data_IF_908156725420
#
_entry.id   IF_908156725420
#
_cell.length_a   1.000
_cell.length_b   1.000
_cell.length_c   1.000
_cell.angle_alpha   90.00
_cell.angle_beta   90.00
_cell.angle_gamma   90.00
#
_symmetry.space_group_name_H-M   'P 1'
#
loop_
_entity.id
_entity.type
_entity.pdbx_description
1 polymer ?
#
# COMPACT_ATOMS: atom_id res chain seq x y z
N UNK A 1 4.59 3.88 -1.34
CA UNK A 1 3.26 3.74 -0.60
C UNK A 1 3.40 4.11 0.86
N UNK A 2 2.37 4.25 0.99
CA UNK A 2 2.70 4.71 2.43
C UNK A 2 1.11 4.50 3.37
N UNK A 3 1.66 4.37 4.98
CA UNK A 3 0.03 4.15 5.78
C UNK A 3 -0.46 5.67 6.23
N UNK A 4 -1.78 5.40 6.20
CA UNK A 4 -2.36 6.88 7.51
C UNK A 4 -3.12 6.48 7.83
N UNK A 5 -2.79 6.14 9.43
CA UNK A 5 -3.61 5.20 10.46
C UNK A 5 -4.17 6.51 11.25
N UNK A 6 -4.87 5.65 12.45
CA UNK A 6 -5.51 6.41 13.96
C UNK A 6 -6.72 7.64 12.86
N UNK A 7 -7.05 7.48 11.77
CA UNK A 7 -8.42 8.00 11.06
C UNK A 7 -9.18 7.57 12.21
N UNK A 8 -10.40 9.10 12.44
CA UNK A 8 -12.01 8.27 13.05
C UNK A 8 -12.70 7.28 11.79
N UNK A 9 -13.39 6.55 12.23
CA UNK A 9 -14.08 5.49 12.21
C UNK A 9 -15.00 6.34 10.95
N UNK A 10 -15.44 5.83 9.75
CA UNK A 10 -16.00 6.46 8.67
C UNK A 10 -16.60 5.42 7.60
N UNK A 11 -17.51 6.22 7.26
CA UNK A 11 -18.26 6.00 6.57
C UNK A 11 -19.25 4.07 7.35
N UNK A 12 -19.74 3.86 6.13
CA UNK A 12 -21.08 2.54 6.40
C UNK A 12 -20.30 0.91 6.71
N UNK A 13 -18.50 1.34 6.43
CA UNK A 13 -17.90 0.22 6.92
C UNK A 13 -16.91 0.50 7.72
N UNK A 14 -17.06 1.64 8.59
CA UNK A 14 -15.99 2.19 9.75
C UNK A 14 -14.68 1.83 9.39
N UNK A 15 -14.22 2.83 8.55
CA UNK A 15 -12.62 2.37 8.18
C UNK A 15 -12.05 3.54 8.89
N UNK A 16 -10.35 3.11 9.45
CA UNK A 16 -10.11 3.70 10.24
C UNK A 16 -8.55 3.75 9.89
N UNK A 17 -7.97 3.31 8.98
CA UNK A 17 -6.64 3.65 8.48
C UNK A 17 -7.28 4.06 6.50
N UNK A 18 -5.86 4.25 5.73
CA UNK A 18 -5.62 4.27 4.20
C UNK A 18 -4.49 3.98 4.13
N UNK A 19 -4.24 3.56 3.16
CA UNK A 19 -3.10 3.27 2.50
C UNK A 19 -3.16 4.07 1.07
N UNK A 20 -2.41 5.17 1.00
CA UNK A 20 -1.85 6.06 -0.23
C UNK A 20 -0.49 5.49 -1.09
N UNK A 21 -1.20 5.14 -2.24
CA UNK A 21 -0.30 4.37 -3.49
C UNK A 21 -0.26 5.62 -4.28
N UNK A 22 1.09 6.51 -4.43
CA UNK A 22 1.65 7.62 -5.44
C UNK A 22 2.05 6.19 -6.85
N UNK A 23 1.87 7.27 -7.57
CA UNK A 23 2.45 6.51 -8.76
C UNK A 23 3.42 7.80 -9.68
N UNK A 24 4.41 7.62 -10.03
CA UNK A 24 5.43 8.36 -11.10
C UNK A 24 4.56 8.90 -12.48
N UNK A 25 3.49 8.33 -13.05
CA UNK A 25 2.82 8.68 -14.05
C UNK A 25 1.87 9.27 -13.94
N UNK A 26 0.94 8.97 -12.57
CA UNK A 26 -0.30 9.87 -12.62
C UNK A 26 -0.13 11.18 -11.40
N UNK A 27 -0.99 11.84 -11.88
CA UNK A 27 -1.05 13.48 -11.08
C UNK A 27 -1.39 12.64 -9.85
N UNK A 28 -2.61 11.94 -9.24
CA UNK A 28 -3.61 11.70 -8.41
C UNK A 28 -2.93 10.27 -7.73
N UNK A 29 -2.89 10.75 -6.52
CA UNK A 29 -2.86 9.28 -5.47
C UNK A 29 -3.90 8.15 -5.52
N UNK A 30 -3.77 7.13 -5.62
CA UNK A 30 -5.01 6.13 -5.13
C UNK A 30 -5.02 6.13 -3.87
N UNK A 31 -6.28 6.15 -2.90
CA UNK A 31 -6.42 6.28 -1.38
C UNK A 31 -7.02 5.06 -1.57
N UNK A 32 -6.91 3.85 -0.91
CA UNK A 32 -7.52 2.95 -0.45
C UNK A 32 -8.01 2.97 1.08
N UNK A 33 -9.67 2.80 1.75
CA UNK A 33 -9.42 2.36 2.93
C UNK A 33 -9.67 1.55 3.16
N UNK A 34 -8.71 1.25 4.87
CA UNK A 34 -8.10 0.00 5.09
C UNK A 34 -9.06 0.08 6.62
N UNK A 35 -8.83 -0.71 7.82
CA UNK A 35 -8.90 -0.82 9.27
C UNK A 35 -7.39 -0.88 9.39
N UNK A 36 -7.26 -0.64 10.54
CA UNK A 36 -5.60 -0.65 11.11
C UNK A 36 -5.41 -2.23 11.70
N UNK A 37 -6.31 -3.17 11.86
CA UNK A 37 -6.19 -4.18 11.65
C UNK A 37 -5.74 -5.32 10.95
N UNK A 38 -6.06 -4.49 9.55
CA UNK A 38 -5.91 -5.35 8.36
C UNK A 38 -4.55 -6.34 8.40
N UNK A 39 -4.66 -7.25 8.05
CA UNK A 39 -3.90 -8.37 8.02
C UNK A 39 -2.76 -8.11 6.62
N UNK A 40 -1.84 -8.78 6.52
CA UNK A 40 -0.54 -8.73 4.84
C UNK A 40 -1.55 -8.87 3.73
N UNK A 41 -2.44 -10.21 4.22
CA UNK A 41 -3.01 -10.89 3.10
C UNK A 41 -3.84 -9.91 2.80
N UNK A 42 -5.23 -9.64 3.54
CA UNK A 42 -6.11 -8.71 2.93
C UNK A 42 -5.36 -7.77 2.38
N UNK A 43 -4.94 -6.87 3.07
CA UNK A 43 -3.63 -5.88 2.31
C UNK A 43 -3.09 -5.88 0.45
N UNK A 44 -2.61 -7.46 0.61
CA UNK A 44 -2.41 -7.87 -0.19
C UNK A 44 -3.78 -7.93 -1.36
N UNK A 45 -4.44 -8.78 -1.42
CA UNK A 45 -5.88 -8.91 -2.12
C UNK A 45 -6.34 -7.51 -2.23
N UNK A 46 -6.71 -6.64 -1.52
CA UNK A 46 -7.50 -5.48 -1.57
C UNK A 46 -6.30 -4.41 -2.63
N UNK A 47 -5.05 -4.52 -2.43
CA UNK A 47 -4.54 -3.74 -3.47
C UNK A 47 -4.67 -4.30 -4.79
N UNK A 48 -4.48 -5.75 -4.86
CA UNK A 48 -4.98 -6.36 -6.49
C UNK A 48 -5.91 -5.99 -7.00
N UNK A 49 -7.31 -6.80 -6.31
CA UNK A 49 -8.26 -6.37 -6.60
C UNK A 49 -8.71 -4.85 -7.01
N UNK A 50 -7.99 -3.32 -6.32
CA UNK A 50 -8.75 -1.88 -6.82
C UNK A 50 -7.77 -1.43 -7.49
N UNK A 51 -6.20 -1.73 -7.66
CA UNK A 51 -5.35 -1.41 -8.21
C UNK A 51 -4.92 -1.95 -9.21
N UNK A 52 -4.87 -3.02 -9.47
CA UNK A 52 -4.41 -3.53 -11.40
C UNK A 52 -5.75 -3.19 -11.76
N UNK A 53 -7.21 -3.50 -11.53
CA UNK A 53 -8.31 -3.19 -12.57
C UNK A 53 -8.13 -1.37 -13.04
N UNK A 54 -7.54 -0.87 -12.52
CA UNK A 54 -7.16 0.53 -12.51
C UNK A 54 -6.02 1.39 -13.51
N UNK A 55 -4.76 0.96 -12.74
CA UNK A 55 -3.41 1.16 -13.50
C UNK A 55 -2.97 -0.26 -14.12
N UNK A 56 -3.36 -1.44 -14.38
CA UNK A 56 -2.17 -2.37 -14.75
C UNK A 56 -1.07 -2.48 -13.62
N UNK A 57 -0.20 -3.56 -14.03
CA UNK A 57 0.73 -4.01 -13.56
C UNK A 57 1.96 -3.20 -13.23
N UNK A 58 2.28 -2.98 -11.57
CA UNK A 58 2.93 -1.93 -11.33
C UNK A 58 4.26 -2.65 -11.84
N UNK A 59 5.49 -2.10 -12.39
CA UNK A 59 6.71 -2.81 -12.39
C UNK A 59 7.95 -2.87 -11.30
N UNK A 60 7.41 -1.51 -10.69
CA UNK A 60 8.39 -1.26 -9.59
C UNK A 60 7.31 -0.27 -8.21
N UNK A 61 7.53 -0.79 -7.35
CA UNK A 61 6.84 -0.20 -6.25
C UNK A 61 7.69 -0.16 -4.76
N UNK A 62 7.74 0.96 -4.11
CA UNK A 62 8.38 1.81 -3.31
C UNK A 62 7.80 2.00 -2.18
N UNK A 63 7.73 1.06 -0.91
CA UNK A 63 7.27 1.71 0.24
C UNK A 63 8.26 2.34 1.57
N UNK A 64 7.37 3.30 2.10
CA UNK A 64 8.19 3.61 3.39
C UNK A 64 8.73 2.52 4.22
N UNK A 65 9.70 2.91 5.65
CA UNK A 65 9.69 2.52 6.87
C UNK A 65 8.39 2.19 7.37
N UNK A 66 7.30 1.88 7.17
CA UNK A 66 6.48 1.34 7.78
C UNK A 66 6.37 0.06 8.59
N UNK A 67 6.02 0.22 9.63
CA UNK A 67 5.99 -1.35 10.56
C UNK A 67 4.83 -2.17 10.00
N UNK A 68 3.77 -1.63 9.24
CA UNK A 68 3.07 -2.23 8.75
C UNK A 68 3.53 -2.80 7.31
N UNK A 69 4.56 -2.23 6.31
CA UNK A 69 5.08 -2.29 5.42
C UNK A 69 6.08 -3.55 5.93
N UNK A 70 5.66 -4.97 6.32
CA UNK A 70 6.15 -6.01 6.29
C UNK A 70 6.51 -6.76 5.70
N UNK A 71 8.14 -7.62 5.61
CA UNK A 71 8.28 -8.37 4.76
C UNK A 71 6.86 -9.64 3.90
N UNK A 72 6.15 -9.70 5.38
CA UNK A 72 5.04 -10.90 4.93
C UNK A 72 3.72 -10.02 4.16
N UNK A 73 4.09 -8.57 4.07
CA UNK A 73 3.12 -7.84 2.99
C UNK A 73 3.83 -7.83 1.89
N UNK A 74 5.14 -8.06 1.67
CA UNK A 74 5.83 -7.90 0.02
C UNK A 74 5.70 -9.22 -0.33
N UNK A 75 6.13 -10.64 0.55
CA UNK A 75 5.98 -11.54 0.15
C UNK A 75 4.27 -12.00 -0.59
N UNK A 76 3.21 -11.52 0.11
CA UNK A 76 1.84 -11.80 0.09
C UNK A 76 1.47 -10.80 -1.56
N UNK A 77 2.17 -9.65 -1.79
CA UNK A 77 2.09 -9.12 -3.21
C UNK A 77 2.97 -9.56 -4.12
N UNK A 78 3.92 -10.26 -4.09
CA UNK A 78 4.90 -10.93 -4.42
C UNK A 78 4.17 -12.26 -5.18
N UNK A 79 3.28 -13.24 -4.66
CA UNK A 79 2.48 -14.36 -4.70
C UNK A 79 1.17 -13.73 -5.39
N UNK A 80 0.29 -12.83 -5.26
CA UNK A 80 -0.52 -12.13 -5.35
C UNK A 80 -0.05 -11.44 -7.20
N UNK A 81 0.76 -11.12 -7.75
CA UNK A 81 0.86 -10.36 -8.83
C UNK A 81 2.01 -10.58 -9.47
N UNK A 82 2.75 -11.90 -8.54
CA UNK A 82 4.11 -13.13 -9.69
C UNK A 82 5.02 -12.12 -9.91
N UNK A 83 6.12 -12.82 -10.78
CA UNK A 83 7.43 -12.35 -10.45
C UNK A 83 7.50 -10.89 -11.05
N UNK A 84 6.71 -10.31 -11.28
CA UNK A 84 6.22 -8.97 -12.47
C UNK A 84 6.97 -7.59 -11.63
N UNK A 85 6.90 -7.53 -10.37
CA UNK A 85 6.84 -6.51 -9.36
C UNK A 85 8.45 -6.47 -8.76
N UNK A 86 9.33 -5.47 -8.82
CA UNK A 86 10.22 -5.38 -8.14
C UNK A 86 10.15 -4.17 -7.02
N UNK A 87 10.43 -4.49 -5.71
CA UNK A 87 10.58 -4.12 -4.38
C UNK A 87 11.37 -3.16 -3.88
N UNK A 88 11.40 -2.21 -3.23
CA UNK A 88 12.30 -1.49 -2.53
C UNK A 88 11.66 -0.66 -1.53
N UNK A 89 12.14 -0.71 -0.53
CA UNK A 89 12.02 0.17 0.79
C UNK A 89 12.86 1.36 0.95
N UNK A 90 11.83 2.86 0.84
CA UNK A 90 13.16 3.81 1.00
C UNK A 90 13.61 4.10 2.13
N UNK A 91 15.32 4.09 1.68
CA UNK A 91 16.11 4.69 2.56
C UNK A 91 16.22 5.84 3.14
N UNK A 92 15.33 6.75 4.03
CA UNK A 92 15.40 7.87 4.98
C UNK A 92 16.48 8.07 5.84
N UNK A 93 17.10 8.60 5.10
CA UNK A 93 17.89 9.18 6.35
C UNK A 93 17.70 10.47 6.39
N UNK A 94 17.15 10.44 7.51
CA UNK A 94 16.78 12.23 8.07
C UNK A 94 16.78 13.03 7.22
N UNK A 95 14.54 14.06 7.41
CA UNK A 95 14.50 15.07 7.59
C UNK A 95 14.23 15.57 8.45
N UNK A 96 15.24 16.25 9.10
CA UNK A 96 14.82 17.33 9.84
C UNK A 96 14.96 18.63 8.83
N UNK A 97 14.07 19.23 9.17
CA UNK A 97 14.63 20.21 7.95
C UNK A 97 14.08 21.53 8.88
#
# INVERSE_FOLDING_TARGET
MYWVTALPPGGDRSFNACLVLVYRYRKTPIILPFHKDNTAMDTAIMIWNRVISHTGIFSNIIGDRDPKLTSALWTNLHNVFGKKISFSMAYHPHLVV
#
